data_IF_679789512073
#
_entry.id   IF_679789512073
#
_cell.length_a   1.000
_cell.length_b   1.000
_cell.length_c   1.000
_cell.angle_alpha   90.00
_cell.angle_beta   90.00
_cell.angle_gamma   90.00
#
_symmetry.space_group_name_H-M   'P 1'
#
loop_
_entity.id
_entity.type
_entity.pdbx_description
1 polymer ?
#
# COMPACT_ATOMS: atom_id res chain seq x y z
N UNK A 1 -14.07 24.80 25.95
CA UNK A 1 -13.21 23.83 25.47
C UNK A 1 -11.77 23.82 25.05
N UNK A 2 -10.71 24.48 25.51
CA UNK A 2 -9.55 24.87 25.06
C UNK A 2 -9.20 24.62 23.47
N UNK A 3 -9.60 25.82 21.95
CA UNK A 3 -9.01 25.30 20.97
C UNK A 3 -8.01 25.40 21.05
N UNK A 4 -7.25 23.88 20.66
CA UNK A 4 -6.15 23.57 20.30
C UNK A 4 -6.03 23.33 18.99
N UNK A 5 -5.44 23.94 17.98
CA UNK A 5 -5.27 23.53 16.22
C UNK A 5 -5.22 22.21 16.20
N UNK A 6 -5.97 21.75 15.61
CA UNK A 6 -5.88 19.80 15.31
C UNK A 6 -4.38 19.75 14.77
N UNK A 7 -3.94 18.76 15.32
CA UNK A 7 -2.71 17.85 15.51
C UNK A 7 -2.84 17.28 13.90
N UNK A 8 -2.24 17.40 12.62
CA UNK A 8 -2.65 16.90 11.64
C UNK A 8 -1.18 15.79 11.26
N UNK A 9 -1.21 14.44 11.49
CA UNK A 9 -0.66 13.00 11.66
C UNK A 9 -0.03 12.85 10.38
N UNK A 10 -0.48 13.56 9.27
CA UNK A 10 0.01 13.15 8.02
C UNK A 10 1.21 13.42 7.46
N UNK A 11 2.14 14.64 7.59
CA UNK A 11 3.27 14.44 7.37
C UNK A 11 3.96 13.40 8.53
N UNK A 12 3.50 13.45 9.46
CA UNK A 12 4.28 12.58 10.55
C UNK A 12 4.33 11.39 10.22
N UNK A 13 3.24 10.63 8.93
CA UNK A 13 3.34 9.33 8.82
C UNK A 13 4.25 8.88 7.81
N UNK A 14 4.38 10.17 6.24
CA UNK A 14 4.88 10.41 5.51
C UNK A 14 6.80 10.22 6.07
N UNK A 15 6.90 11.24 6.47
CA UNK A 15 7.91 11.12 7.42
C UNK A 15 9.46 11.72 6.43
N UNK A 16 10.23 10.55 6.38
CA UNK A 16 11.61 10.89 5.13
C UNK A 16 11.44 9.68 4.29
N UNK A 17 10.12 9.78 4.12
CA UNK A 17 10.36 8.39 2.68
C UNK A 17 9.29 7.73 2.44
N UNK A 18 9.10 6.77 1.32
CA UNK A 18 8.17 5.85 0.82
C UNK A 18 8.56 4.67 2.30
N UNK A 19 9.87 4.01 2.27
CA UNK A 19 10.15 3.18 3.50
C UNK A 19 9.23 3.63 5.42
N UNK A 20 9.39 4.60 5.04
CA UNK A 20 9.30 5.46 6.67
C UNK A 20 7.59 5.21 6.79
N UNK A 21 7.20 5.63 5.11
CA UNK A 21 5.74 5.52 5.82
C UNK A 21 5.15 4.21 5.48
N UNK A 22 5.56 3.24 4.98
CA UNK A 22 5.03 1.37 5.31
C UNK A 22 5.10 1.13 6.41
N UNK A 23 7.02 1.85 7.26
CA UNK A 23 6.96 1.01 8.28
C UNK A 23 6.36 1.83 9.35
N UNK A 24 5.95 2.97 9.24
CA UNK A 24 4.90 3.63 10.19
C UNK A 24 3.19 3.33 9.99
N UNK A 25 2.93 3.01 8.96
CA UNK A 25 1.95 2.69 8.82
C UNK A 25 1.86 0.98 9.90
N UNK A 26 2.42 0.13 9.34
CA UNK A 26 2.74 -1.15 10.36
C UNK A 26 2.70 -1.11 11.81
N UNK A 27 3.57 -0.29 12.43
CA UNK A 27 3.33 0.49 13.67
C UNK A 27 1.94 0.51 14.22
N UNK A 28 1.42 1.38 13.41
CA UNK A 28 -0.19 1.51 13.45
C UNK A 28 -0.80 0.38 13.50
N UNK A 29 -0.86 -0.36 12.53
CA UNK A 29 -1.45 -1.29 12.78
C UNK A 29 -1.25 -2.04 13.71
N UNK A 30 0.00 -2.57 14.74
CA UNK A 30 0.78 -3.11 15.64
C UNK A 30 -0.28 -2.60 17.09
N UNK A 31 -0.27 -0.95 16.72
CA UNK A 31 -1.52 -0.56 18.26
C UNK A 31 -2.47 -0.42 17.66
N UNK A 32 -3.04 -0.23 16.44
CA UNK A 32 -4.80 0.36 16.15
C UNK A 32 -5.03 -0.68 15.03
N UNK A 33 -5.86 -2.25 14.74
CA UNK A 33 -6.22 -2.81 13.41
C UNK A 33 -7.89 -2.03 12.98
N UNK A 34 -7.94 -1.82 12.25
CA UNK A 34 -9.93 -1.44 11.71
C UNK A 34 -10.27 -2.96 12.12
N UNK A 35 -11.78 -2.86 12.71
CA UNK A 35 -11.99 -3.98 12.87
C UNK A 35 -13.16 -3.97 11.37
N UNK A 36 -12.84 -3.54 10.68
CA UNK A 36 -13.12 -3.63 9.63
C UNK A 36 -13.40 -2.39 8.27
N UNK A 37 -13.00 -2.99 7.38
CA UNK A 37 -12.06 -2.12 6.36
C UNK A 37 -13.35 -2.30 5.16
N UNK A 38 -13.62 -1.29 4.49
CA UNK A 38 -14.60 -0.80 3.32
C UNK A 38 -13.39 0.20 2.37
N UNK A 39 -13.38 -0.57 0.87
CA UNK A 39 -12.90 -0.13 0.00
C UNK A 39 -13.60 -0.05 -1.10
N UNK A 40 -14.08 1.04 -1.69
CA UNK A 40 -14.75 1.85 -3.01
C UNK A 40 -13.52 2.23 -4.11
N UNK A 41 -14.59 1.07 -5.09
CA UNK A 41 -13.24 1.17 -6.18
C UNK A 41 -14.44 1.61 -7.32
N UNK A 42 -15.55 1.96 -7.11
CA UNK A 42 -16.64 2.26 -8.55
C UNK A 42 -16.17 3.07 -9.34
N UNK A 43 -15.04 3.93 -9.09
CA UNK A 43 -14.61 4.97 -10.25
C UNK A 43 -12.75 4.31 -9.23
N UNK A 44 -11.64 3.96 -9.90
CA UNK A 44 -10.50 4.11 -9.09
C UNK A 44 -9.82 4.97 -10.53
N UNK A 45 -8.73 5.44 -9.49
CA UNK A 45 -7.77 6.35 -10.18
C UNK A 45 -6.42 5.58 -10.58
N UNK A 46 -5.93 5.44 -12.00
CA UNK A 46 -4.53 5.32 -12.58
C UNK A 46 -3.38 5.96 -12.35
N UNK A 47 -2.01 5.75 -12.40
CA UNK A 47 -0.91 7.00 -12.97
C UNK A 47 -0.90 7.76 -11.76
N UNK A 48 -0.30 8.98 -11.91
CA UNK A 48 -0.63 9.67 -10.93
C UNK A 48 -1.40 10.73 -9.95
N UNK A 49 -2.74 9.32 -9.69
CA UNK A 49 -3.35 9.11 -8.85
C UNK A 49 -2.90 9.35 -7.21
N UNK A 50 -3.93 9.80 -5.94
CA UNK A 50 -5.34 9.96 -6.27
C UNK A 50 -6.03 11.68 -7.21
N UNK A 51 -5.15 12.89 -7.35
CA UNK A 51 -5.36 13.80 -7.78
C UNK A 51 -5.19 14.40 -8.87
N UNK A 52 -3.91 13.50 -9.27
CA UNK A 52 -3.89 13.76 -11.01
C UNK A 52 -3.66 12.73 -11.71
N UNK A 53 -4.71 11.27 -11.77
CA UNK A 53 -4.59 9.84 -12.13
C UNK A 53 -5.57 10.32 -13.19
N UNK A 54 -5.41 9.40 -14.06
CA UNK A 54 -6.80 8.74 -14.95
C UNK A 54 -7.74 8.12 -14.10
N UNK A 55 -9.42 8.38 -14.53
CA UNK A 55 -10.20 7.53 -14.09
C UNK A 55 -10.18 5.99 -14.31
N UNK A 56 -10.69 5.15 -13.61
CA UNK A 56 -10.52 3.94 -14.40
C UNK A 56 -11.93 3.27 -13.51
N UNK A 57 -12.54 2.77 -14.98
CA UNK A 57 -14.72 2.38 -14.17
C UNK A 57 -14.11 0.88 -13.66
N UNK A 58 -13.87 1.12 -12.79
CA UNK A 58 -13.35 -0.64 -11.86
C UNK A 58 -14.60 -1.37 -11.88
N UNK A 59 -15.67 -0.29 -10.98
CA UNK A 59 -17.59 -1.01 -10.47
C UNK A 59 -16.96 -2.42 -9.46
N UNK A 60 -16.17 -2.11 -8.35
CA UNK A 60 -15.67 -3.13 -7.50
C UNK A 60 -16.00 -2.60 -6.04
N UNK A 61 -16.55 -3.25 -5.25
CA UNK A 61 -16.31 -2.38 -3.72
C UNK A 61 -15.87 -3.73 -2.45
N UNK A 62 -15.30 -3.48 -1.87
CA UNK A 62 -14.35 -4.90 -1.43
C UNK A 62 -14.60 -4.17 0.43
N UNK A 63 -15.05 -4.96 1.30
CA UNK A 63 -15.59 -4.93 2.98
C UNK A 63 -14.56 -6.63 3.59
N UNK A 64 -14.39 -5.93 4.54
CA UNK A 64 -13.84 -7.43 5.10
C UNK A 64 -13.41 -6.76 6.65
N UNK A 65 -13.35 -7.60 7.75
CA UNK A 65 -13.19 -7.76 9.18
C UNK A 65 -11.64 -7.90 9.09
N UNK A 66 -11.13 -8.46 8.26
CA UNK A 66 -9.26 -8.57 7.93
C UNK A 66 -8.77 -7.00 6.80
N UNK A 67 -8.14 -5.89 7.87
CA UNK A 67 -7.83 -4.99 6.48
C UNK A 67 -6.83 -5.57 5.80
N UNK A 68 -5.50 -6.80 5.87
CA UNK A 68 -4.83 -7.45 5.20
C UNK A 68 -5.45 -7.86 4.20
N UNK A 69 -6.33 -8.61 4.49
CA UNK A 69 -6.66 -9.60 3.45
C UNK A 69 -7.49 -8.48 2.50
N UNK A 70 -8.55 -7.63 2.93
CA UNK A 70 -9.11 -6.27 1.67
C UNK A 70 -8.43 -5.61 0.70
N UNK A 71 -6.90 -5.12 1.35
CA UNK A 71 -5.91 -4.29 0.52
C UNK A 71 -4.99 -5.68 -0.44
N UNK A 72 -4.82 -6.77 -0.22
CA UNK A 72 -4.20 -7.86 -0.32
C UNK A 72 -5.02 -7.87 -2.08
N UNK A 73 -6.63 -8.22 -1.84
CA UNK A 73 -7.20 -8.17 -2.88
C UNK A 73 -6.98 -7.31 -4.25
N UNK A 74 -7.35 -6.00 -2.90
CA UNK A 74 -7.16 -4.29 -3.76
C UNK A 74 -6.09 -4.66 -4.67
N UNK A 75 -5.07 -4.84 -4.34
CA UNK A 75 -4.01 -5.09 -5.46
C UNK A 75 -3.97 -6.12 -6.24
N UNK A 76 -4.42 -7.49 -5.97
CA UNK A 76 -5.06 -8.19 -6.73
C UNK A 76 -5.72 -7.79 -7.93
N UNK A 77 -7.04 -6.74 -7.86
CA UNK A 77 -8.24 -6.07 -8.61
C UNK A 77 -7.46 -5.06 -9.53
N UNK A 78 -6.48 -4.39 -9.22
CA UNK A 78 -5.71 -3.86 -9.62
C UNK A 78 -4.18 -4.36 -10.78
N UNK A 79 -4.09 -5.49 -10.89
CA UNK A 79 -2.72 -6.01 -10.64
C UNK A 79 -1.80 -5.66 -10.43
N UNK A 80 -1.57 -5.07 -9.03
CA UNK A 80 -0.48 -4.43 -8.10
C UNK A 80 0.15 -6.10 -7.94
N UNK A 81 1.57 -5.91 -8.01
CA UNK A 81 2.11 -7.08 -7.06
C UNK A 81 2.34 -6.53 -5.26
N UNK A 82 2.01 -8.01 -4.80
CA UNK A 82 1.89 -7.57 -3.34
C UNK A 82 3.48 -7.24 -2.39
N UNK A 83 4.27 -7.57 -3.87
CA UNK A 83 5.76 -6.99 -3.16
C UNK A 83 6.09 -5.68 -3.32
N UNK A 84 5.36 -4.98 -3.92
CA UNK A 84 5.02 -3.24 -4.60
C UNK A 84 4.55 -2.94 -3.09
N UNK A 85 4.03 -3.38 -2.10
CA UNK A 85 3.55 -2.69 -1.05
C UNK A 85 3.80 -3.12 0.39
N UNK A 86 4.71 -2.39 1.11
CA UNK A 86 5.27 -2.62 1.87
C UNK A 86 4.84 -2.89 3.00
N UNK A 87 3.76 -1.93 3.64
CA UNK A 87 2.69 -2.09 5.12
C UNK A 87 2.71 -3.43 4.77
N UNK A 88 2.07 -4.21 3.99
CA UNK A 88 1.81 -5.59 3.46
C UNK A 88 2.41 -6.40 3.88
N UNK A 89 3.54 -6.73 3.36
CA UNK A 89 4.79 -7.55 3.46
C UNK A 89 5.28 -6.99 4.94
N UNK A 90 5.23 -5.97 5.36
CA UNK A 90 5.65 -5.79 7.44
C UNK A 90 4.72 -6.79 8.16
N UNK A 91 3.11 -6.23 7.98
CA UNK A 91 2.22 -6.65 8.61
C UNK A 91 2.44 -8.38 8.57
N UNK A 92 2.52 -8.74 7.08
CA UNK A 92 2.34 -10.71 7.17
C UNK A 92 3.48 -11.11 7.97
N UNK A 93 5.27 -10.61 7.61
CA UNK A 93 6.06 -10.65 8.08
C UNK A 93 5.85 -11.07 9.98
N UNK A 94 4.81 -9.91 10.66
CA UNK A 94 4.30 -9.36 11.99
C UNK A 94 3.42 -10.51 12.35
N UNK A 95 2.84 -11.14 11.08
CA UNK A 95 1.40 -12.14 11.86
C UNK A 95 0.04 -11.21 11.87
N UNK A 96 -0.05 -10.06 11.15
CA UNK A 96 -1.23 -9.24 11.21
C UNK A 96 -1.74 -9.60 10.16
N UNK A 97 -2.89 -10.09 10.20
CA UNK A 97 -4.09 -10.21 9.18
C UNK A 97 -3.41 -11.26 7.92
N UNK A 98 -4.00 -11.15 7.39
CA UNK A 98 -3.60 -12.58 5.87
C UNK A 98 -3.85 -11.70 4.72
N UNK A 99 -2.80 -11.68 3.98
CA UNK A 99 -2.23 -11.07 2.60
C UNK A 99 -2.04 -12.51 1.58
N UNK A 100 -2.10 -13.88 1.85
CA UNK A 100 -2.19 -14.54 1.37
C UNK A 100 -3.60 -14.90 0.71
N UNK A 101 -3.77 -15.10 -0.25
CA UNK A 101 -4.95 -14.80 -0.93
C UNK A 101 -5.73 -16.16 -0.94
N UNK A 102 -4.65 -17.20 -1.04
CA UNK A 102 -5.47 -18.86 -0.97
C UNK A 102 -6.15 -18.67 0.58
N UNK A 103 -5.71 -17.83 1.41
CA UNK A 103 -6.33 -18.13 3.23
C UNK A 103 -7.34 -17.28 3.14
N UNK A 104 -7.60 -16.71 1.82
CA UNK A 104 -8.66 -15.54 2.01
C UNK A 104 -10.24 -16.07 1.56
N UNK A 105 -11.21 -16.14 2.46
CA UNK A 105 -12.32 -16.58 2.11
C UNK A 105 -13.60 -15.48 1.36
N UNK A 106 -13.79 -15.62 0.61
CA UNK A 106 -14.82 -14.36 -0.27
C UNK A 106 -15.88 -15.13 -0.27
N UNK A 107 -16.81 -14.50 0.22
CA UNK A 107 -18.34 -14.53 0.72
C UNK A 107 -19.05 -14.20 -0.19
N UNK A 108 -18.45 -13.24 -1.23
CA UNK A 108 -19.24 -12.02 -2.55
C UNK A 108 -19.49 -13.12 -3.40
N UNK A 109 -20.37 -12.84 -3.79
CA UNK A 109 -20.84 -13.25 -5.33
C UNK A 109 -20.09 -13.68 -6.53
N UNK A 110 -19.20 -12.39 -6.32
CA UNK A 110 -17.81 -12.37 -7.66
C UNK A 110 -16.59 -12.75 -7.29
N UNK A 111 -16.28 -13.64 -8.26
CA UNK A 111 -14.80 -13.55 -7.99
C UNK A 111 -13.80 -12.59 -8.54
N UNK A 112 -12.71 -12.66 -7.69
CA UNK A 112 -11.77 -11.38 -8.12
C UNK A 112 -11.16 -11.26 -9.70
N UNK A 113 -10.76 -12.29 -9.45
CA UNK A 113 -10.02 -13.49 -10.86
C UNK A 113 -10.92 -12.76 -12.29
N UNK A 114 -12.41 -12.44 -12.25
CA UNK A 114 -12.93 -12.41 -13.38
C UNK A 114 -12.58 -10.45 -13.11
N UNK A 115 -12.47 -9.54 -12.64
CA UNK A 115 -12.55 -8.05 -12.30
C UNK A 115 -11.16 -7.49 -12.40
N UNK A 116 -10.18 -8.38 -12.66
CA UNK A 116 -8.73 -8.09 -12.49
C UNK A 116 -8.73 -6.77 -13.60
N UNK A 117 -8.01 -5.11 -13.54
CA UNK A 117 -7.68 -4.40 -14.52
C UNK A 117 -6.33 -3.78 -14.02
N UNK A 118 -5.33 -3.93 -14.86
CA UNK A 118 -4.20 -3.51 -14.96
C UNK A 118 -4.05 -2.37 -14.94
N UNK A 119 -3.89 -1.56 -13.64
CA UNK A 119 -3.55 0.26 -13.50
C UNK A 119 -1.97 0.57 -13.81
N UNK A 120 -2.12 1.68 -14.73
CA UNK A 120 -0.84 2.24 -14.97
C UNK A 120 -0.39 2.62 -12.91
N UNK A 121 1.27 2.51 -12.90
CA UNK A 121 1.85 2.79 -11.97
C UNK A 121 2.10 4.30 -11.98
N UNK A 122 2.00 4.82 -10.83
CA UNK A 122 2.57 6.73 -10.51
C UNK A 122 4.04 6.86 -11.30
N UNK A 123 4.12 7.92 -11.80
CA UNK A 123 5.38 8.29 -12.60
C UNK A 123 6.53 8.37 -11.85
N UNK A 124 6.25 8.59 -10.53
CA UNK A 124 7.06 8.13 -9.28
C UNK A 124 7.68 6.59 -8.55
N UNK A 125 6.51 5.75 -9.37
CA UNK A 125 7.09 4.84 -8.69
C UNK A 125 8.04 4.30 -8.19
N UNK A 126 9.18 3.93 -9.14
CA UNK A 126 10.83 3.60 -8.81
C UNK A 126 11.06 4.25 -6.92
N UNK A 127 10.61 5.41 -6.96
CA UNK A 127 10.87 5.80 -5.78
C UNK A 127 9.58 5.54 -4.41
N UNK A 128 8.53 5.46 -4.98
CA UNK A 128 7.34 4.62 -4.27
C UNK A 128 8.51 3.26 -3.43
N UNK A 129 8.65 2.55 -4.72
CA UNK A 129 9.50 0.98 -4.62
C UNK A 129 10.57 1.06 -3.22
N UNK A 130 11.46 2.41 -3.50
CA UNK A 130 12.54 1.96 -2.78
C UNK A 130 12.51 1.56 -1.06
N UNK A 131 11.40 1.83 -1.22
CA UNK A 131 11.00 0.92 0.62
C UNK A 131 11.40 -0.41 0.76
N UNK A 132 11.52 -1.19 -0.21
CA UNK A 132 12.25 -2.78 0.11
C UNK A 132 13.90 -2.72 -0.79
N UNK A 133 14.25 -1.49 -0.79
CA UNK A 133 15.95 -1.31 -1.03
C UNK A 133 16.75 -1.76 0.23
N UNK A 134 17.87 -1.58 0.22
CA UNK A 134 18.76 -1.98 1.22
C UNK A 134 19.00 -0.69 2.10
N UNK A 135 18.51 -0.87 3.39
CA UNK A 135 18.61 0.29 4.15
C UNK A 135 20.22 0.94 4.33
N UNK A 136 20.58 1.93 3.43
CA UNK A 136 21.52 2.72 3.70
C UNK A 136 21.65 3.95 4.95
N UNK A 137 22.14 3.54 5.84
CA UNK A 137 22.49 4.07 7.18
C UNK A 137 23.69 4.84 6.76
N UNK A 138 23.50 6.64 7.11
CA UNK A 138 24.41 7.79 7.19
C UNK A 138 25.72 7.17 7.66
N UNK A 139 26.62 5.66 8.31
CA UNK A 139 27.34 5.27 8.98
C UNK A 139 27.86 4.39 7.72
N UNK A 140 27.18 3.71 7.03
CA UNK A 140 27.22 2.77 6.48
C UNK A 140 28.18 3.24 4.11
N UNK A 141 28.19 4.59 4.23
CA UNK A 141 28.57 5.01 2.95
C UNK A 141 30.06 5.10 2.75
N UNK A 142 30.44 3.88 1.88
CA UNK A 142 31.82 4.62 1.32
C UNK A 142 31.93 5.52 0.05
N UNK A 143 31.92 6.96 0.43
CA UNK A 143 32.09 7.51 -0.49
C UNK A 143 32.14 7.40 -2.17
N UNK A 144 31.28 7.40 -2.71
CA UNK A 144 30.92 6.97 -4.49
C UNK A 144 30.11 6.05 -5.00
N UNK A 145 29.07 5.32 -4.20
CA UNK A 145 28.45 4.70 -4.80
C UNK A 145 27.24 5.35 -5.47
N UNK A 146 26.47 5.28 -6.56
CA UNK A 146 25.37 5.64 -7.29
C UNK A 146 23.94 4.60 -6.86
N UNK A 147 23.35 5.45 -6.54
CA UNK A 147 22.13 3.55 -6.20
C UNK A 147 21.83 3.06 -7.25
N UNK A 148 21.96 1.43 -7.11
CA UNK A 148 21.33 0.49 -7.60
C UNK A 148 20.26 1.05 -8.45
N UNK A 149 19.99 0.95 -9.83
CA UNK A 149 18.71 0.85 -10.65
C UNK A 149 18.07 -0.17 -10.68
N UNK A 150 16.86 -0.22 -10.64
CA UNK A 150 15.97 -1.54 -11.08
C UNK A 150 15.82 -1.53 -12.62
N UNK A 151 16.58 -2.84 -13.21
CA UNK A 151 16.54 -3.20 -14.51
C UNK A 151 14.85 -2.42 -14.93
N UNK A 152 14.56 -1.63 -15.69
CA UNK A 152 13.17 -1.14 -16.36
C UNK A 152 12.94 -2.71 -16.67
N UNK A 153 11.20 -2.99 -16.31
CA UNK A 153 10.34 -4.16 -16.65
C UNK A 153 9.77 -3.82 -18.24
#
# INVERSE_FOLDING_TARGET
>A
VGGAKPINYKRNLHSAGPRWLHYNMHLVSKKFLPHFSIIDGVEGMEGNGPVRGTPVNHKVALAGFDPMAVDSICCQLMDIPLDYVGYLNYNAAAGIGIVDREKIDIIGSAKPSDHVIKYALNANADYQLEWDDPLNLPSSRPQGQQPTQRPAQ
#
